data_IF_715626659763
#
_entry.id   IF_715626659763
#
_cell.length_a   1.000
_cell.length_b   1.000
_cell.length_c   1.000
_cell.angle_alpha   90.00
_cell.angle_beta   90.00
_cell.angle_gamma   90.00
#
_symmetry.space_group_name_H-M   'P 1'
#
loop_
_entity.id
_entity.type
_entity.pdbx_description
1 polymer ?
#
# COMPACT_ATOMS: atom_id res chain seq x y z
N UNK A 1 -11.49 -14.60 15.88
CA UNK A 1 -11.34 -13.41 16.83
C UNK A 1 -11.08 -12.32 15.58
N UNK A 2 -11.60 -11.54 16.17
CA UNK A 2 -11.45 -10.18 15.39
C UNK A 2 -10.11 -9.67 15.20
N UNK A 3 -10.12 -9.29 13.67
CA UNK A 3 -8.41 -9.09 14.02
C UNK A 3 -8.69 -7.38 13.36
N UNK A 4 -7.83 -6.25 13.95
CA UNK A 4 -8.09 -4.72 13.94
C UNK A 4 -6.58 -4.60 13.37
N UNK A 5 -6.40 -3.48 12.29
CA UNK A 5 -5.31 -2.89 11.51
C UNK A 5 -5.53 -2.08 10.15
N UNK A 6 -4.59 -1.51 9.70
CA UNK A 6 -5.07 -0.22 8.98
C UNK A 6 -6.29 -1.18 7.91
N UNK A 7 -6.84 0.19 7.30
CA UNK A 7 -8.09 0.41 6.38
C UNK A 7 -7.15 0.21 4.83
N UNK A 8 -6.38 0.41 5.16
CA UNK A 8 -5.18 0.06 3.71
C UNK A 8 -4.89 -1.13 3.82
N UNK A 9 -5.10 -1.92 2.74
CA UNK A 9 -4.44 -2.81 1.64
C UNK A 9 -4.34 -3.35 0.72
N UNK A 10 -3.17 -4.58 0.64
CA UNK A 10 -3.53 -4.50 -0.77
C UNK A 10 -3.80 -6.38 -0.88
N UNK A 11 -4.64 -6.65 -2.00
CA UNK A 11 -5.33 -7.87 -1.78
C UNK A 11 -4.69 -8.23 -3.09
N UNK A 12 -4.52 -10.01 -3.43
CA UNK A 12 -4.46 -10.67 -4.29
C UNK A 12 -5.88 -11.10 -4.82
N UNK A 13 -5.68 -10.59 -6.38
CA UNK A 13 -7.28 -11.24 -6.83
C UNK A 13 -8.12 -12.24 -6.54
N UNK A 14 -7.18 -13.27 -5.99
CA UNK A 14 -7.47 -15.01 -6.04
C UNK A 14 -8.12 -14.54 -4.23
N UNK A 15 -7.86 -13.59 -3.47
CA UNK A 15 -8.52 -13.17 -2.43
C UNK A 15 -10.41 -12.59 -2.45
N UNK A 16 -9.48 -11.74 -3.23
CA UNK A 16 -10.85 -10.82 -3.51
C UNK A 16 -11.83 -11.25 -4.18
N UNK A 17 -11.96 -12.90 -5.21
CA UNK A 17 -12.70 -13.03 -5.97
C UNK A 17 -12.80 -14.40 -4.74
N UNK A 18 -12.53 -14.96 -3.98
CA UNK A 18 -13.29 -15.59 -2.86
C UNK A 18 -13.99 -14.94 -1.80
N UNK A 19 -13.94 -13.83 -1.72
CA UNK A 19 -14.35 -12.43 -0.71
C UNK A 19 -16.01 -12.17 -1.46
N UNK A 20 -15.66 -12.36 -2.77
CA UNK A 20 -17.00 -12.10 -3.68
C UNK A 20 -18.05 -13.56 -4.05
N UNK A 21 -17.05 -14.45 -4.04
CA UNK A 21 -17.62 -15.54 -4.86
C UNK A 21 -17.10 -16.86 -4.14
N UNK A 22 -17.08 -16.59 -3.04
CA UNK A 22 -16.61 -17.60 -2.12
C UNK A 22 -17.87 -18.89 -1.59
N UNK A 23 -17.60 -20.14 -1.67
CA UNK A 23 -18.67 -21.28 -1.88
C UNK A 23 -19.24 -21.07 -0.43
N UNK A 24 -18.32 -20.94 0.70
CA UNK A 24 -18.67 -21.09 2.32
C UNK A 24 -18.99 -19.88 2.37
N UNK A 25 -19.84 -20.28 3.61
CA UNK A 25 -20.56 -18.72 4.27
C UNK A 25 -19.78 -17.64 5.29
N UNK A 26 -18.08 -18.08 5.51
CA UNK A 26 -17.62 -17.02 6.30
C UNK A 26 -17.74 -15.49 5.24
N UNK A 27 -17.03 -15.43 4.35
CA UNK A 27 -17.11 -13.86 4.01
C UNK A 27 -18.68 -13.15 4.11
N UNK A 28 -19.83 -14.35 3.54
CA UNK A 28 -20.92 -13.87 3.88
C UNK A 28 -21.58 -13.43 5.41
N UNK A 29 -21.46 -14.16 6.21
CA UNK A 29 -21.74 -13.87 7.69
C UNK A 29 -20.58 -12.97 8.24
N UNK A 30 -19.40 -12.67 7.59
CA UNK A 30 -18.66 -11.66 8.46
C UNK A 30 -19.27 -10.39 7.43
N UNK A 31 -19.38 -10.31 6.57
CA UNK A 31 -20.06 -9.36 5.94
C UNK A 31 -21.05 -8.73 6.47
N UNK A 32 -22.77 -9.27 6.72
CA UNK A 32 -23.59 -8.86 7.95
C UNK A 32 -23.55 -8.94 8.91
N UNK A 33 -21.98 -9.14 9.81
CA UNK A 33 -21.79 -8.39 10.99
C UNK A 33 -20.93 -7.29 11.23
N UNK A 34 -20.14 -7.42 9.57
CA UNK A 34 -18.65 -5.61 9.53
C UNK A 34 -20.04 -4.47 9.12
N UNK A 35 -21.40 -4.83 8.48
CA UNK A 35 -22.67 -3.76 7.94
C UNK A 35 -22.54 -3.33 9.28
N UNK A 36 -22.95 -3.82 10.45
CA UNK A 36 -23.33 -2.84 11.40
C UNK A 36 -21.91 -2.73 12.56
N UNK A 37 -20.93 -2.61 11.77
CA UNK A 37 -19.77 -2.55 12.84
C UNK A 37 -18.95 -0.96 12.43
N UNK A 38 -18.93 -0.20 13.35
CA UNK A 38 -17.85 0.78 13.36
C UNK A 38 -16.67 0.58 12.93
N UNK A 39 -15.80 1.15 11.51
CA UNK A 39 -14.02 1.05 11.14
C UNK A 39 -14.71 -0.15 10.70
N UNK A 40 -15.52 -0.75 9.66
CA UNK A 40 -15.80 -2.36 9.27
C UNK A 40 -14.46 -2.35 8.53
N UNK A 41 -14.11 -1.87 7.54
CA UNK A 41 -12.46 -2.47 6.62
C UNK A 41 -11.83 -2.30 7.48
N UNK A 42 -11.51 -2.00 8.80
CA UNK A 42 -10.02 -2.10 9.50
C UNK A 42 -10.20 -3.52 10.05
N UNK A 43 -11.24 -4.84 9.96
CA UNK A 43 -10.85 -5.67 10.62
C UNK A 43 -11.73 -6.61 9.67
N UNK A 44 -12.39 -6.09 8.29
CA UNK A 44 -13.50 -7.45 7.69
C UNK A 44 -12.35 -8.21 6.61
N UNK A 45 -11.37 -7.30 6.26
CA UNK A 45 -10.62 -8.66 5.15
C UNK A 45 -9.30 -8.96 6.07
N UNK A 46 -8.98 -8.84 7.17
CA UNK A 46 -8.05 -9.36 8.32
C UNK A 46 -8.92 -10.65 8.72
N UNK A 47 -9.73 -10.31 9.04
CA UNK A 47 -10.69 -11.42 9.92
C UNK A 47 -10.97 -12.70 8.70
N UNK A 48 -11.19 -12.23 7.76
CA UNK A 48 -11.85 -12.94 6.44
C UNK A 48 -10.23 -14.00 6.66
N UNK A 49 -9.02 -13.17 6.07
CA UNK A 49 -8.06 -13.53 5.60
C UNK A 49 -7.45 -14.50 6.13
N UNK A 50 -7.35 -14.47 8.02
CA UNK A 50 -6.72 -15.22 8.46
C UNK A 50 -7.71 -16.52 9.16
N UNK A 51 -8.92 -16.29 8.46
CA UNK A 51 -10.20 -17.83 8.86
C UNK A 51 -10.62 -18.01 7.92
N UNK A 52 -9.32 -18.50 6.75
CA UNK A 52 -9.58 -19.00 5.33
C UNK A 52 -8.09 -20.26 5.13
N UNK A 53 -7.65 -20.91 5.55
CA UNK A 53 -6.72 -21.98 5.78
C UNK A 53 -6.21 -21.73 4.39
N UNK A 54 -7.07 -21.77 3.06
CA UNK A 54 -6.48 -20.89 1.88
C UNK A 54 -5.62 -20.23 1.56
N UNK A 55 -5.74 -19.27 1.96
CA UNK A 55 -5.15 -17.38 2.16
C UNK A 55 -4.30 -17.28 3.87
N UNK A 56 -4.69 -18.01 4.23
CA UNK A 56 -3.94 -17.65 5.79
C UNK A 56 -2.23 -17.60 5.88
N UNK A 57 -2.02 -18.32 4.94
CA UNK A 57 -0.09 -18.67 5.02
C UNK A 57 0.41 -17.62 3.98
N UNK A 58 -0.56 -16.54 3.19
CA UNK A 58 -0.19 -15.66 2.38
C UNK A 58 -0.02 -14.25 2.98
N UNK A 59 -0.81 -14.69 4.56
CA UNK A 59 -0.61 -12.60 5.16
C UNK A 59 0.83 -12.24 5.00
N UNK A 60 0.84 -11.06 4.85
CA UNK A 60 2.14 -10.10 5.22
C UNK A 60 1.25 -8.99 6.15
N UNK A 61 1.73 -9.15 7.08
CA UNK A 61 1.95 -7.73 8.19
C UNK A 61 2.05 -6.66 7.87
N UNK A 62 2.27 -6.07 6.61
CA UNK A 62 2.46 -5.01 6.22
C UNK A 62 1.53 -4.11 5.50
N UNK A 63 0.73 -2.92 5.50
CA UNK A 63 -0.09 -2.60 4.32
C UNK A 63 0.62 -1.62 3.27
N UNK A 64 2.47 -1.91 3.17
CA UNK A 64 3.25 -1.08 2.17
C UNK A 64 2.92 0.54 2.22
N UNK A 65 2.28 1.11 3.37
CA UNK A 65 2.01 2.67 3.67
C UNK A 65 3.07 3.12 4.32
N UNK A 66 3.58 4.22 4.06
CA UNK A 66 4.64 4.90 5.56
C UNK A 66 3.66 6.17 5.94
N UNK A 67 3.16 5.60 7.17
CA UNK A 67 2.41 6.19 8.06
C UNK A 67 3.19 6.93 9.19
N UNK A 68 3.29 8.01 9.79
CA UNK A 68 4.13 8.58 10.81
C UNK A 68 2.81 9.10 11.79
N UNK A 69 3.26 9.02 12.99
CA UNK A 69 2.05 9.48 14.26
C UNK A 69 2.83 10.32 15.35
N UNK A 70 2.42 11.08 16.24
CA UNK A 70 2.70 12.27 16.84
C UNK A 70 2.92 11.22 18.14
N UNK A 71 4.07 11.62 18.98
CA UNK A 71 3.83 11.35 20.32
C UNK A 71 3.29 12.26 21.35
N UNK A 72 2.19 11.81 22.09
CA UNK A 72 1.27 10.79 21.81
C UNK A 72 0.45 10.75 20.80
N UNK A 73 -0.08 9.78 20.62
CA UNK A 73 -0.79 9.32 18.86
C UNK A 73 -1.93 9.99 19.44
N UNK A 74 -2.11 10.92 18.25
CA UNK A 74 -3.73 11.34 18.10
C UNK A 74 -4.37 10.54 17.61
N UNK A 75 -5.83 11.22 17.32
CA UNK A 75 -7.05 10.79 16.33
C UNK A 75 -6.67 10.08 15.06
N UNK A 76 -5.82 10.96 14.39
CA UNK A 76 -5.42 10.96 13.01
C UNK A 76 -3.78 10.90 12.85
N UNK A 77 -3.24 10.15 11.79
CA UNK A 77 -1.67 10.57 11.59
C UNK A 77 -1.49 11.53 11.02
N UNK A 78 0.32 11.64 11.42
CA UNK A 78 0.79 12.73 11.36
C UNK A 78 0.74 13.61 10.14
N UNK A 79 0.77 14.75 9.55
CA UNK A 79 0.57 15.13 8.57
C UNK A 79 1.74 15.33 7.49
N UNK A 80 2.52 14.51 7.05
CA UNK A 80 3.82 14.67 6.57
C UNK A 80 3.88 15.96 5.64
N UNK A 81 5.12 16.74 5.82
CA UNK A 81 6.27 17.41 5.66
C UNK A 81 7.25 17.39 5.50
N UNK A 82 8.33 18.26 4.84
CA UNK A 82 9.45 18.07 4.22
C UNK A 82 10.70 17.36 5.35
N UNK A 83 10.57 17.51 6.68
CA UNK A 83 11.35 17.32 7.39
C UNK A 83 11.06 15.75 7.26
N UNK A 84 10.09 15.17 7.34
CA UNK A 84 9.56 13.50 7.07
C UNK A 84 9.84 12.79 5.81
N UNK A 85 10.21 13.82 4.76
CA UNK A 85 10.85 13.15 3.37
C UNK A 85 12.20 12.17 3.52
N UNK A 86 12.74 12.48 4.46
CA UNK A 86 14.26 11.62 4.53
C UNK A 86 13.32 9.92 5.05
N UNK A 87 12.67 10.17 6.01
CA UNK A 87 12.33 8.50 6.32
C UNK A 87 11.53 8.18 5.82
N UNK A 88 10.85 9.22 5.27
CA UNK A 88 9.93 8.42 3.95
C UNK A 88 10.35 7.68 3.10
N UNK A 89 11.24 8.30 2.20
CA UNK A 89 11.59 7.75 1.38
C UNK A 89 12.66 6.31 1.80
N UNK A 90 13.49 6.78 3.05
CA UNK A 90 14.29 5.03 3.37
C UNK A 90 13.79 4.38 4.11
N UNK A 91 12.03 3.98 4.20
CA UNK A 91 10.82 3.59 4.30
C UNK A 91 11.35 2.56 3.45
N UNK A 92 11.29 2.55 2.49
CA UNK A 92 10.98 1.85 1.07
C UNK A 92 9.28 1.57 0.72
N UNK A 93 8.50 1.96 1.33
CA UNK A 93 7.35 1.83 1.39
C UNK A 93 6.42 2.16 -0.04
N UNK A 94 5.60 1.49 -0.42
CA UNK A 94 5.13 1.96 -2.11
C UNK A 94 4.39 3.46 -1.76
N UNK A 95 3.53 3.66 -0.83
CA UNK A 95 2.67 4.88 -0.42
C UNK A 95 3.07 5.40 0.61
N UNK A 96 2.38 6.59 0.81
CA UNK A 96 2.86 7.44 2.01
C UNK A 96 1.24 8.10 2.54
N UNK A 97 0.98 8.36 3.79
CA UNK A 97 -0.08 9.07 3.86
C UNK A 97 0.38 9.87 5.58
N UNK A 98 -0.09 11.27 5.67
CA UNK A 98 -1.44 11.97 4.91
C UNK A 98 -0.23 12.99 4.80
N UNK A 99 -0.64 13.90 3.03
CA UNK A 99 -0.44 15.10 2.86
C UNK A 99 -1.19 16.21 2.84
N UNK A 100 -0.95 17.30 3.14
CA UNK A 100 -2.15 18.83 2.62
C UNK A 100 -1.85 18.80 2.13
N UNK A 101 -2.81 19.55 1.27
CA UNK A 101 -3.26 20.26 -0.41
C UNK A 101 -2.11 21.04 -0.66
N UNK A 102 -0.97 20.93 -1.42
CA UNK A 102 -0.51 22.23 -1.78
C UNK A 102 0.70 21.87 -1.35
N UNK A 103 0.89 21.10 -0.27
CA UNK A 103 1.93 21.01 0.48
C UNK A 103 3.74 20.98 -0.27
N UNK A 104 4.90 21.44 -0.07
CA UNK A 104 6.01 21.44 -0.36
C UNK A 104 6.59 20.01 -0.80
N UNK A 105 6.13 19.56 0.22
CA UNK A 105 6.46 18.11 -0.11
C UNK A 105 6.35 17.08 -0.84
N UNK A 106 5.05 17.67 -1.66
CA UNK A 106 4.61 17.01 -2.87
C UNK A 106 5.29 17.04 -4.04
N UNK A 107 6.25 18.55 -4.20
CA UNK A 107 6.82 19.08 -5.22
C UNK A 107 8.41 18.83 -5.20
N UNK A 108 8.86 18.05 -3.85
CA UNK A 108 9.74 17.10 -3.47
C UNK A 108 9.89 15.82 -3.87
N UNK A 109 8.76 15.26 -3.69
CA UNK A 109 8.18 13.64 -4.13
C UNK A 109 7.97 13.84 -5.94
N UNK A 110 7.64 15.07 -6.17
CA UNK A 110 7.23 14.98 -7.94
C UNK A 110 9.08 15.22 -8.44
N UNK A 111 9.72 15.95 -7.68
CA UNK A 111 11.20 16.34 -8.37
C UNK A 111 11.74 14.92 -7.94
N UNK A 112 12.29 14.53 -6.77
CA UNK A 112 13.38 13.62 -6.36
C UNK A 112 12.53 12.27 -6.75
N UNK A 113 11.68 11.99 -6.84
CA UNK A 113 10.82 10.46 -6.63
C UNK A 113 10.45 10.57 -8.11
N UNK A 114 9.54 11.32 -8.64
CA UNK A 114 9.12 11.24 -10.16
C UNK A 114 9.69 11.75 -11.36
N UNK A 115 10.28 12.37 -11.05
CA UNK A 115 11.76 13.12 -11.99
C UNK A 115 10.66 14.21 -13.25
N UNK A 116 9.82 14.60 -12.60
CA UNK A 116 8.61 15.64 -13.16
C UNK A 116 8.86 17.15 -12.51
N UNK A 117 8.47 17.79 -13.60
CA UNK A 117 8.53 19.44 -13.19
C UNK A 117 6.72 19.72 -13.13
N UNK A 118 6.51 20.74 -12.01
CA UNK A 118 4.88 20.91 -12.42
C UNK A 118 4.55 21.10 -13.58
N UNK A 119 3.22 20.72 -13.66
CA UNK A 119 2.24 20.82 -14.70
C UNK A 119 2.50 19.33 -15.79
N UNK A 120 3.94 18.56 -15.51
CA UNK A 120 4.08 17.37 -16.52
C UNK A 120 3.55 16.07 -15.56
N UNK A 121 3.42 15.43 -16.80
CA UNK A 121 3.25 13.71 -16.12
C UNK A 121 4.68 12.96 -16.00
N UNK A 122 4.60 12.28 -14.68
CA UNK A 122 5.51 11.36 -14.43
C UNK A 122 5.79 10.77 -15.80
N UNK A 123 7.04 10.03 -16.40
CA UNK A 123 8.04 9.39 -17.28
C UNK A 123 7.79 8.16 -17.07
N UNK A 124 6.85 7.49 -17.93
CA UNK A 124 6.98 5.87 -18.63
C UNK A 124 7.17 5.24 -19.45
N UNK A 125 6.73 4.43 -19.43
CA UNK A 125 6.83 3.29 -20.72
C UNK A 125 5.89 3.80 -22.20
N UNK A 126 4.62 5.03 -21.49
CA UNK A 126 3.64 5.42 -22.95
C UNK A 126 4.94 6.91 -23.08
N UNK A 127 5.31 6.94 -22.43
CA UNK A 127 5.84 8.67 -23.01
C UNK A 127 7.31 8.00 -23.83
N UNK A 128 7.00 8.26 -25.68
CA UNK A 128 8.17 8.10 -26.73
C UNK A 128 8.30 9.06 -27.34
N UNK A 129 9.24 9.11 -28.32
CA UNK A 129 9.82 10.11 -29.00
C UNK A 129 10.79 11.27 -28.61
N UNK A 130 11.05 11.97 -29.78
CA UNK A 130 12.17 12.97 -29.47
C UNK A 130 11.52 14.40 -30.03
N UNK A 131 10.92 14.91 -29.56
CA UNK A 131 11.34 15.84 -27.82
C UNK A 131 10.49 14.57 -27.04
N UNK A 132 10.62 14.70 -25.94
CA UNK A 132 10.02 13.66 -25.14
C UNK A 132 8.43 13.56 -25.13
N UNK A 133 7.75 12.18 -24.92
CA UNK A 133 6.61 12.17 -25.23
C UNK A 133 6.00 13.14 -26.41
N UNK A 134 6.32 12.71 -27.21
CA UNK A 134 5.89 13.71 -28.48
C UNK A 134 5.28 12.41 -29.66
N UNK A 135 5.48 11.57 -29.04
CA UNK A 135 4.43 9.81 -29.71
C UNK A 135 4.06 9.17 -28.11
N UNK A 136 3.05 8.42 -28.29
CA UNK A 136 2.32 7.46 -27.37
C UNK A 136 3.29 6.15 -27.47
N UNK A 137 4.03 5.86 -26.20
CA UNK A 137 4.71 4.07 -26.52
C UNK A 137 4.05 3.50 -26.28
N UNK A 138 4.33 2.64 -25.56
CA UNK A 138 3.61 1.39 -25.07
C UNK A 138 3.81 1.19 -23.32
N UNK A 139 2.67 1.89 -22.74
CA UNK A 139 2.23 2.09 -21.51
C UNK A 139 2.56 0.78 -20.50
N UNK A 140 2.70 -0.73 -21.14
CA UNK A 140 2.87 -1.51 -19.99
C UNK A 140 4.60 -1.55 -19.87
N UNK A 141 5.76 -0.84 -20.77
CA UNK A 141 7.14 -1.05 -20.60
C UNK A 141 6.90 -0.51 -19.17
N UNK A 142 7.14 -1.28 -18.50
CA UNK A 142 7.93 -0.82 -16.73
C UNK A 142 9.51 -0.76 -17.03
N UNK A 143 9.98 0.37 -16.64
CA UNK A 143 11.15 0.54 -16.59
C UNK A 143 11.61 0.71 -15.16
N UNK A 144 12.31 -0.21 -14.49
CA UNK A 144 12.69 0.26 -13.11
C UNK A 144 13.42 1.60 -12.51
N UNK A 145 12.82 2.45 -12.17
CA UNK A 145 14.15 3.26 -11.50
C UNK A 145 14.34 2.95 -9.81
N UNK A 146 15.16 3.96 -8.96
CA UNK A 146 15.67 3.45 -7.72
C UNK A 146 14.54 3.29 -6.73
N UNK A 147 13.52 4.25 -7.18
CA UNK A 147 12.16 3.29 -6.24
C UNK A 147 11.87 1.86 -5.90
N UNK A 148 12.28 1.04 -7.26
CA UNK A 148 11.99 -0.39 -7.17
C UNK A 148 12.99 -0.99 -6.50
N UNK A 149 14.09 -0.60 -5.98
CA UNK A 149 15.31 -1.32 -6.05
C UNK A 149 15.21 -0.97 -4.20
N UNK A 150 14.61 0.32 -3.55
CA UNK A 150 14.16 0.43 -2.26
C UNK A 150 12.61 -0.38 -2.02
N UNK A 151 11.86 -1.13 -2.84
CA UNK A 151 10.75 -1.43 -2.88
C UNK A 151 11.13 -3.14 -2.92
N UNK A 152 12.01 -2.96 -3.70
CA UNK A 152 12.23 -4.67 -3.32
C UNK A 152 12.94 -5.41 -2.64
N UNK A 153 13.80 -4.59 -1.82
CA UNK A 153 14.69 -4.58 0.13
C UNK A 153 13.38 -4.55 0.70
N UNK A 154 12.69 -3.45 0.60
CA UNK A 154 11.14 -3.97 1.51
C UNK A 154 10.68 -5.43 1.73
N UNK A 155 10.11 -5.78 0.39
CA UNK A 155 9.37 -6.83 0.12
C UNK A 155 9.84 -8.64 0.45
N UNK A 156 11.46 -7.80 0.15
CA UNK A 156 12.23 -9.23 0.52
C UNK A 156 12.92 -9.12 2.01
N UNK A 157 12.29 -8.43 2.87
CA UNK A 157 12.49 -8.64 4.02
C UNK A 157 10.78 -8.78 5.13
N UNK A 158 10.02 -8.67 4.43
CA UNK A 158 8.75 -8.47 4.88
C UNK A 158 8.70 -10.07 4.85
N UNK A 159 8.86 -10.77 3.43
CA UNK A 159 8.71 -12.36 2.87
C UNK A 159 9.79 -13.22 3.47
N UNK A 160 10.81 -12.51 3.97
CA UNK A 160 11.47 -13.50 4.86
C UNK A 160 11.21 -13.30 6.32
N UNK A 161 10.77 -12.09 6.84
CA UNK A 161 9.83 -12.26 8.38
C UNK A 161 8.95 -13.14 8.57
N UNK A 162 7.82 -13.30 6.99
CA UNK A 162 6.86 -14.10 7.22
C UNK A 162 7.11 -15.62 7.10
N UNK A 163 7.82 -15.95 6.42
CA UNK A 163 8.18 -16.80 6.61
C UNK A 163 9.07 -17.96 7.57
N UNK A 164 9.44 -17.30 8.55
CA UNK A 164 9.37 -17.24 9.82
C UNK A 164 8.21 -17.31 10.66
N UNK A 165 7.24 -17.41 10.40
CA UNK A 165 6.07 -17.10 10.97
C UNK A 165 5.96 -16.51 12.45
N UNK A 166 6.90 -15.43 12.03
CA UNK A 166 6.93 -14.04 13.56
C UNK A 166 5.57 -13.59 13.45
N UNK A 167 4.79 -13.20 12.60
CA UNK A 167 3.82 -11.93 12.09
C UNK A 167 2.64 -12.85 11.00
N UNK A 168 1.79 -14.01 10.92
CA UNK A 168 1.27 -14.13 10.68
C UNK A 168 -0.05 -14.22 11.22
N UNK A 169 -1.26 -14.83 10.62
CA UNK A 169 -2.38 -14.62 11.62
C UNK A 169 -2.28 -15.93 12.78
N UNK A 170 -2.42 -16.09 13.91
CA UNK A 170 -2.18 -16.32 14.89
C UNK A 170 -3.86 -16.59 15.44
#
# INVERSE_FOLDING_TARGET
>A
MGHFCSAWMILSRAFVEYCIWGWDNLPRNLLLYYSNFVSSPEGYFQTIVCNAPEFSSTVINHDLHYISWDVPPKQHPHTLSLNDTAKMIASGAAFARKFKKDDPVLDKIDMELLNRSNGSFTFGGWCAGNPPCSKFGNPTKLRPGPGVKRLRRLIGRLVLSAKFSQNQCN
#
